data_IF_251827988329
#
_entry.id   IF_251827988329
#
_cell.length_a   1.000
_cell.length_b   1.000
_cell.length_c   1.000
_cell.angle_alpha   90.00
_cell.angle_beta   90.00
_cell.angle_gamma   90.00
#
_symmetry.space_group_name_H-M   'P 1'
#
loop_
_entity.id
_entity.type
_entity.pdbx_description
1 polymer ?
#
# COMPACT_ATOMS: atom_id res chain seq x y z
N UNK A 1 8.40 -13.83 -4.32
CA UNK A 1 9.17 -14.00 -3.37
C UNK A 1 8.76 -13.84 -2.47
N UNK A 2 8.13 -14.88 -1.10
CA UNK A 2 7.65 -14.12 0.02
C UNK A 2 9.12 -13.67 0.93
N UNK A 3 9.34 -13.17 1.45
CA UNK A 3 10.45 -12.62 2.28
C UNK A 3 9.86 -12.82 3.88
N UNK A 4 11.15 -13.22 4.64
CA UNK A 4 11.29 -13.91 5.54
C UNK A 4 11.59 -12.47 6.72
N UNK A 5 11.71 -11.74 6.63
CA UNK A 5 12.21 -10.49 7.05
C UNK A 5 10.87 -9.98 8.18
N UNK A 6 11.58 -9.69 9.55
CA UNK A 6 11.12 -9.66 10.48
C UNK A 6 10.26 -7.82 10.54
N UNK A 7 11.61 -7.56 9.88
CA UNK A 7 11.49 -6.03 10.11
C UNK A 7 11.56 -5.08 8.92
N UNK A 8 11.62 -4.00 8.67
CA UNK A 8 10.88 -3.25 6.96
C UNK A 8 12.53 -2.48 7.29
N UNK A 9 13.55 -3.19 8.07
CA UNK A 9 14.82 -2.31 7.88
C UNK A 9 15.95 -4.06 7.55
N UNK A 10 15.19 -5.20 7.76
CA UNK A 10 15.58 -6.43 7.11
C UNK A 10 15.10 -6.45 5.81
N UNK A 11 14.00 -6.38 5.75
CA UNK A 11 13.40 -6.53 4.24
C UNK A 11 14.27 -5.23 3.17
N UNK A 12 14.34 -4.37 3.24
CA UNK A 12 15.54 -3.21 2.63
C UNK A 12 16.28 -4.06 2.32
N UNK A 13 17.10 -4.24 3.29
CA UNK A 13 18.46 -4.98 3.39
C UNK A 13 18.51 -6.23 2.59
N UNK A 14 17.60 -7.23 2.22
CA UNK A 14 17.09 -8.17 1.68
C UNK A 14 17.15 -7.85 0.09
N UNK A 15 16.94 -6.51 -0.43
CA UNK A 15 16.88 -6.34 -1.98
C UNK A 15 17.87 -5.28 -2.25
N UNK A 16 17.64 -6.04 -3.90
CA UNK A 16 19.03 -5.13 -4.88
C UNK A 16 18.90 -3.89 -4.65
N UNK A 17 19.72 -2.78 -4.57
CA UNK A 17 20.14 -1.43 -5.18
C UNK A 17 18.80 -1.21 -5.60
N UNK A 18 19.05 -1.11 -6.73
CA UNK A 18 17.35 -0.63 -7.46
C UNK A 18 16.43 -0.73 -6.77
N UNK A 19 16.19 -2.31 -6.46
CA UNK A 19 14.74 -2.13 -6.10
C UNK A 19 14.49 -1.39 -4.10
N UNK A 20 15.62 -1.53 -3.29
CA UNK A 20 15.91 -1.10 -2.48
C UNK A 20 15.68 0.76 -2.49
N UNK A 21 16.08 1.24 -3.52
CA UNK A 21 16.18 2.77 -3.78
C UNK A 21 14.39 3.20 -4.10
N UNK A 22 13.68 2.43 -5.14
CA UNK A 22 12.63 2.49 -5.46
C UNK A 22 11.45 1.89 -3.99
N UNK A 23 11.74 0.93 -3.63
CA UNK A 23 10.48 0.64 -2.24
C UNK A 23 10.76 1.68 -1.40
N UNK A 24 12.23 2.26 -0.70
CA UNK A 24 12.49 3.57 0.23
C UNK A 24 11.85 4.19 -0.32
N UNK A 25 11.73 5.27 -1.70
CA UNK A 25 11.16 6.22 -2.05
C UNK A 25 9.58 6.09 -1.99
N UNK A 26 9.18 5.37 -2.32
CA UNK A 26 7.61 4.71 -2.45
C UNK A 26 7.14 4.28 -0.67
N UNK A 27 8.00 3.78 -0.07
CA UNK A 27 7.31 4.00 1.40
C UNK A 27 7.63 5.41 2.18
N UNK A 28 8.65 5.94 1.67
CA UNK A 28 8.63 7.38 2.28
C UNK A 28 7.64 8.36 2.17
N UNK A 29 6.56 8.13 1.17
CA UNK A 29 5.53 8.83 0.05
C UNK A 29 4.41 8.28 0.60
N UNK A 30 4.39 6.99 1.35
CA UNK A 30 3.44 6.31 2.23
C UNK A 30 3.44 7.05 3.77
N UNK A 31 4.58 6.60 4.09
CA UNK A 31 4.70 7.09 5.61
C UNK A 31 4.40 8.71 5.87
N UNK A 32 4.98 9.76 4.88
CA UNK A 32 4.57 11.14 4.81
C UNK A 32 3.04 11.48 4.43
N UNK A 33 2.15 10.61 4.09
CA UNK A 33 0.84 11.00 4.07
C UNK A 33 -0.54 9.81 4.99
N UNK A 34 0.58 9.08 5.79
CA UNK A 34 -0.34 8.02 6.40
C UNK A 34 -1.28 8.67 7.40
N UNK A 35 -2.34 8.51 7.83
CA UNK A 35 -3.15 8.53 8.47
C UNK A 35 -3.18 8.24 9.86
N UNK A 36 -2.75 9.37 10.68
CA UNK A 36 -3.14 8.86 12.43
C UNK A 36 -3.75 7.81 12.19
N UNK A 37 -3.17 6.25 13.35
CA UNK A 37 -4.06 5.62 13.79
C UNK A 37 -3.55 3.89 12.90
N UNK A 38 -3.08 4.19 11.94
CA UNK A 38 -2.28 3.35 10.61
C UNK A 38 -0.80 3.39 11.59
N UNK A 39 -0.30 1.73 11.37
CA UNK A 39 0.99 1.65 11.94
C UNK A 39 1.58 1.23 10.45
N UNK A 40 3.14 1.03 10.22
CA UNK A 40 3.73 0.67 9.76
C UNK A 40 4.60 -1.10 10.23
N UNK A 41 4.41 -1.81 9.71
CA UNK A 41 4.90 -3.42 9.98
C UNK A 41 5.10 -4.14 9.29
N UNK A 42 6.14 -5.43 9.49
CA UNK A 42 5.87 -6.59 8.19
C UNK A 42 4.70 -7.40 8.26
N UNK A 43 4.35 -7.85 7.18
CA UNK A 43 2.65 -8.73 7.53
C UNK A 43 2.93 -9.39 6.19
N UNK A 44 2.99 -10.43 6.27
CA UNK A 44 3.01 -11.50 4.60
C UNK A 44 3.74 -11.34 3.69
N UNK A 45 4.86 -10.75 4.71
CA UNK A 45 6.27 -10.74 3.71
C UNK A 45 6.43 -9.65 2.96
N UNK A 46 5.56 -8.25 3.32
CA UNK A 46 5.79 -7.38 2.91
C UNK A 46 5.39 -6.13 3.31
N UNK A 47 5.90 -5.00 3.60
CA UNK A 47 5.82 -3.82 4.64
C UNK A 47 4.29 -3.67 3.87
N UNK A 48 3.47 -3.48 5.41
CA UNK A 48 2.31 -3.17 5.77
C UNK A 48 1.71 -1.80 6.39
N UNK A 49 0.93 -1.46 5.35
CA UNK A 49 0.12 0.03 6.47
C UNK A 49 -1.20 -0.80 7.09
N UNK A 50 -1.24 -0.83 8.43
CA UNK A 50 -2.66 -1.46 8.83
C UNK A 50 -3.33 -1.22 10.02
N UNK A 51 -4.39 -1.17 10.40
CA UNK A 51 -4.85 -0.80 11.53
C UNK A 51 -4.48 -1.69 13.00
N UNK A 52 -3.80 -1.45 13.81
CA UNK A 52 -3.52 -2.50 14.54
C UNK A 52 -4.48 -3.14 15.48
N UNK A 53 -4.31 -4.50 15.75
CA UNK A 53 -5.76 -4.95 16.74
C UNK A 53 -5.96 -4.58 18.05
N UNK A 54 -5.04 -4.30 18.43
CA UNK A 54 -4.93 -3.18 19.97
C UNK A 54 -6.02 -1.79 19.43
N UNK A 55 -6.45 -1.47 18.59
CA UNK A 55 -7.44 -0.55 18.05
C UNK A 55 -8.70 -1.48 17.54
N UNK A 56 -8.67 -1.71 16.70
CA UNK A 56 -9.15 -2.41 16.39
C UNK A 56 -9.56 -4.13 16.22
N UNK A 57 -9.63 -4.99 17.65
CA UNK A 57 -9.65 -6.47 17.65
C UNK A 57 -10.69 -7.40 16.75
N UNK A 58 -11.95 -6.69 16.99
CA UNK A 58 -13.12 -7.67 15.94
C UNK A 58 -12.99 -7.64 14.76
N UNK A 59 -11.92 -7.91 14.26
CA UNK A 59 -11.88 -8.36 12.85
C UNK A 59 -12.32 -9.37 12.21
N UNK A 60 -13.02 -9.56 10.85
CA UNK A 60 -14.18 -11.04 10.27
C UNK A 60 -12.89 -12.19 10.49
N UNK A 61 -12.03 -12.36 10.58
CA UNK A 61 -10.77 -13.07 10.44
C UNK A 61 -9.17 -12.97 11.43
N UNK A 62 -9.52 -12.18 12.53
CA UNK A 62 -8.38 -12.32 13.39
C UNK A 62 -7.62 -11.65 12.89
N UNK A 63 -7.61 -10.62 11.70
CA UNK A 63 -6.38 -10.20 11.17
C UNK A 63 -6.39 -8.66 11.01
N UNK A 64 -4.93 -7.94 11.60
CA UNK A 64 -5.34 -6.35 10.99
C UNK A 64 -5.84 -5.84 9.58
N UNK A 65 -6.60 -4.83 9.77
CA UNK A 65 -6.91 -3.99 8.41
C UNK A 65 -6.04 -3.48 7.76
N UNK A 66 -5.81 -4.14 6.91
CA UNK A 66 -4.62 -3.22 5.89
C UNK A 66 -5.32 -2.36 4.66
N UNK A 67 -4.76 -0.96 4.70
CA UNK A 67 -4.68 -0.05 4.25
C UNK A 67 -3.56 -0.06 3.07
N UNK A 68 -2.82 -0.09 3.00
CA UNK A 68 -1.92 -0.65 1.69
C UNK A 68 -0.53 -1.59 2.23
N UNK A 69 -0.09 -2.22 1.51
CA UNK A 69 1.24 -2.80 1.22
C UNK A 69 2.46 -2.79 0.09
N UNK A 70 3.24 -2.74 0.77
CA UNK A 70 4.70 -2.59 -0.37
C UNK A 70 5.30 -3.65 -0.55
N UNK A 71 5.59 -4.03 -2.06
CA UNK A 71 6.28 -5.87 -2.44
C UNK A 71 7.20 -5.15 -2.93
N UNK A 72 8.25 -5.75 -2.97
CA UNK A 72 9.33 -6.72 -4.03
C UNK A 72 9.34 -7.73 -4.69
N UNK A 73 8.42 -7.96 -5.64
CA UNK A 73 7.54 -9.62 -6.53
C UNK A 73 9.08 -9.52 -6.94
N UNK A 74 9.56 -10.96 -8.11
CA UNK A 74 10.22 -11.82 -8.59
C UNK A 74 10.22 -10.75 -9.99
N UNK A 75 9.57 -9.92 -10.92
CA UNK A 75 9.57 -9.55 -11.66
C UNK A 75 8.86 -8.10 -11.56
N UNK A 76 8.70 -7.46 -10.47
CA UNK A 76 8.14 -6.17 -10.73
C UNK A 76 7.73 -5.81 -9.06
N UNK A 77 7.78 -4.53 -8.65
CA UNK A 77 7.51 -4.11 -7.45
C UNK A 77 5.95 -3.58 -7.94
N UNK A 78 5.26 -3.82 -6.11
CA UNK A 78 3.53 -3.50 -6.33
C UNK A 78 3.35 -2.63 -5.02
N UNK A 79 2.70 -1.80 -5.08
CA UNK A 79 1.74 -0.98 -4.12
C UNK A 79 0.74 -1.43 -4.43
N UNK A 80 0.12 -2.09 -3.17
CA UNK A 80 -1.62 -2.48 -3.17
C UNK A 80 -2.00 -1.37 -2.24
N UNK A 81 -3.12 -0.65 -2.28
CA UNK A 81 -4.34 0.43 -2.17
C UNK A 81 -5.97 -0.45 -1.66
N UNK A 82 -5.63 -0.61 -0.62
CA UNK A 82 -6.71 -1.60 -0.14
C UNK A 82 -8.19 -0.64 -0.12
N UNK A 83 -8.23 0.68 0.46
CA UNK A 83 -9.22 1.17 0.15
C UNK A 83 -9.57 1.59 -1.20
N UNK A 84 -8.88 1.63 -2.07
CA UNK A 84 -9.25 2.08 -3.60
C UNK A 84 -10.17 1.18 -4.34
N UNK A 85 -9.66 -0.39 -3.61
CA UNK A 85 -10.26 -1.44 -3.82
C UNK A 85 -11.64 -1.64 -3.43
N UNK A 86 -12.01 -1.12 -1.76
CA UNK A 86 -13.08 -1.09 -1.04
C UNK A 86 -14.19 -0.13 -1.55
N UNK A 87 -13.80 0.67 -2.24
CA UNK A 87 -14.80 2.00 -2.76
C UNK A 87 -14.69 2.21 -4.16
N UNK A 88 -15.22 2.06 -4.86
CA UNK A 88 -15.96 2.04 -6.26
C UNK A 88 -15.59 3.27 -6.47
N UNK A 89 -15.91 4.42 -5.69
CA UNK A 89 -15.67 6.22 -6.17
C UNK A 89 -14.03 6.18 -6.41
N UNK A 90 -13.35 5.40 -5.08
CA UNK A 90 -12.44 5.95 -4.90
C UNK A 90 -11.32 4.73 -6.32
N UNK A 91 -11.46 3.48 -6.52
CA UNK A 91 -11.06 2.94 -7.81
C UNK A 91 -11.44 3.36 -9.12
N UNK A 92 -12.70 4.54 -9.11
CA UNK A 92 -12.63 5.52 -10.57
C UNK A 92 -12.05 6.58 -10.56
N UNK A 93 -11.72 7.35 -9.31
CA UNK A 93 -11.07 8.48 -9.11
C UNK A 93 -9.30 8.30 -9.48
N UNK A 94 -8.82 7.18 -8.95
CA UNK A 94 -7.21 6.75 -8.81
C UNK A 94 -7.23 6.28 -10.30
N UNK A 95 -8.25 5.37 -10.96
CA UNK A 95 -7.35 5.03 -12.26
C UNK A 95 -7.68 6.34 -13.53
N UNK A 96 -8.41 7.42 -13.20
CA UNK A 96 -9.05 8.38 -14.38
C UNK A 96 -7.62 9.51 -13.62
N UNK A 97 -7.31 9.49 -12.76
CA UNK A 97 -6.14 10.90 -12.11
C UNK A 97 -4.60 9.89 -12.79
N UNK A 98 -4.75 8.54 -12.53
CA UNK A 98 -3.08 7.35 -13.13
C UNK A 98 -3.18 7.32 -14.50
N UNK A 99 -3.99 7.38 -15.47
CA UNK A 99 -4.33 7.44 -17.01
C UNK A 99 -4.21 9.09 -17.28
N UNK A 100 -4.45 9.66 -16.52
CA UNK A 100 -3.76 11.74 -16.76
C UNK A 100 -2.83 11.81 -16.31
N UNK A 101 -1.38 11.13 -15.96
CA UNK A 101 -0.64 10.94 -15.97
C UNK A 101 0.55 10.78 -16.98
N UNK A 102 -0.29 9.88 -18.13
CA UNK A 102 0.51 9.22 -19.18
C UNK A 102 1.09 8.10 -18.69
N UNK A 103 1.59 7.97 -17.69
CA UNK A 103 2.40 6.85 -17.24
C UNK A 103 1.62 5.56 -17.39
N UNK A 104 2.60 4.44 -17.59
CA UNK A 104 1.78 3.16 -17.91
C UNK A 104 1.55 2.79 -16.17
N UNK A 105 0.06 2.19 -17.06
CA UNK A 105 -0.49 1.87 -15.99
C UNK A 105 -1.02 0.40 -15.85
N UNK A 106 -0.67 -0.62 -14.97
CA UNK A 106 -0.26 -1.79 -14.58
C UNK A 106 -1.51 -1.84 -13.07
N UNK A 107 -2.01 -1.64 -13.26
CA UNK A 107 -3.38 -2.25 -11.91
C UNK A 107 -3.96 -3.59 -12.41
N UNK A 108 -4.33 -4.41 -11.21
CA UNK A 108 -4.86 -5.20 -10.81
C UNK A 108 -6.43 -4.69 -10.07
N UNK A 109 -6.83 -5.77 -9.41
CA UNK A 109 -8.03 -4.99 -8.66
C UNK A 109 -7.70 -3.99 -7.44
N UNK A 110 -6.61 -4.49 -6.51
CA UNK A 110 -6.21 -3.29 -5.45
C UNK A 110 -4.31 -3.36 -5.20
N UNK A 111 -3.74 -3.28 -6.74
CA UNK A 111 -2.07 -3.95 -6.79
C UNK A 111 -1.84 -3.13 -8.00
N UNK A 112 -1.14 -2.08 -8.40
CA UNK A 112 -0.27 -1.25 -9.17
C UNK A 112 0.87 -2.04 -8.98
N UNK A 113 1.23 -2.12 -10.39
CA UNK A 113 2.98 -2.70 -10.04
C UNK A 113 3.24 -1.53 -11.06
N UNK A 114 4.66 -2.10 -10.83
CA UNK A 114 5.60 -0.96 -11.36
C UNK A 114 7.07 -1.70 -11.50
N UNK A 115 7.83 -1.09 -12.40
CA UNK A 115 9.44 -1.48 -12.46
C UNK A 115 10.45 -0.67 -12.46
N UNK A 116 9.97 0.50 -12.70
CA UNK A 116 10.72 2.09 -12.17
C UNK A 116 9.69 2.69 -11.73
N UNK A 117 9.79 4.10 -10.77
CA UNK A 117 9.44 4.65 -10.48
C UNK A 117 8.53 5.81 -11.36
N UNK A 118 9.72 5.56 -12.83
CA UNK A 118 8.59 6.47 -13.62
C UNK A 118 7.32 5.56 -13.90
N UNK A 119 7.01 4.29 -14.01
CA UNK A 119 6.08 3.82 -14.10
C UNK A 119 4.69 4.54 -13.13
N UNK A 120 5.19 4.96 -11.56
CA UNK A 120 4.56 5.04 -10.94
C UNK A 120 4.12 6.46 -10.68
N UNK A 121 3.00 7.07 -10.56
CA UNK A 121 2.50 8.17 -10.12
C UNK A 121 2.56 8.98 -8.66
N UNK A 122 3.82 8.94 -7.99
CA UNK A 122 4.07 8.99 -6.25
C UNK A 122 2.89 9.56 -5.32
N UNK A 123 2.71 11.05 -6.32
CA UNK A 123 1.80 12.01 -5.58
C UNK A 123 0.88 11.31 -5.28
N UNK A 124 0.24 10.72 -6.93
CA UNK A 124 -1.55 10.33 -6.37
C UNK A 124 -1.58 8.86 -5.63
N UNK A 125 -0.09 8.32 -5.71
CA UNK A 125 -0.11 7.28 -4.26
C UNK A 125 0.14 7.68 -2.73
N UNK A 126 0.39 9.05 -2.54
CA UNK A 126 0.70 9.64 -1.51
C UNK A 126 -0.95 10.09 -1.33
N UNK A 127 -1.68 10.93 -2.41
CA UNK A 127 -3.05 11.23 -2.08
C UNK A 127 -4.40 10.50 -1.97
N UNK A 128 -3.60 8.59 -2.41
CA UNK A 128 -4.71 7.57 -2.27
C UNK A 128 -4.42 7.38 -0.77
N UNK A 129 -3.22 7.02 -0.28
CA UNK A 129 -3.52 6.83 1.35
C UNK A 129 -3.89 7.64 1.96
N UNK A 130 -4.03 9.00 1.59
CA UNK A 130 -4.25 10.56 2.69
C UNK A 130 -6.19 10.22 2.38
N UNK A 131 -6.49 9.61 1.61
CA UNK A 131 -7.56 9.82 1.41
C UNK A 131 -8.70 8.97 2.20
N UNK A 132 -8.09 8.42 3.15
CA UNK A 132 -9.08 7.53 4.05
C UNK A 132 -8.61 7.60 5.64
N UNK A 133 -9.18 8.02 6.75
CA UNK A 133 -8.68 8.15 7.95
C UNK A 133 -9.13 6.49 8.49
N UNK A 134 -8.30 6.03 9.46
CA UNK A 134 -8.82 5.35 10.12
C UNK A 134 -10.36 4.72 10.54
N UNK A 135 -10.94 5.77 10.56
CA UNK A 135 -12.66 5.50 11.18
C UNK A 135 -13.16 5.10 9.84
N UNK A 136 -13.57 6.04 8.81
CA UNK A 136 -13.96 5.82 7.69
C UNK A 136 -13.26 4.21 7.05
N UNK A 137 -12.39 3.67 6.61
CA UNK A 137 -11.57 2.49 6.77
C UNK A 137 -12.36 1.65 7.51
N UNK A 138 -12.01 1.46 8.57
CA UNK A 138 -13.30 0.91 9.67
C UNK A 138 -14.46 0.34 9.16
N UNK A 139 -15.25 1.51 8.89
CA UNK A 139 -15.81 1.66 8.35
C UNK A 139 -17.01 0.74 7.48
N UNK A 140 -15.71 1.05 6.30
CA UNK A 140 -15.80 0.13 5.18
C UNK A 140 -15.83 -0.90 5.11
N UNK A 141 -14.73 -1.62 6.05
CA UNK A 141 -14.75 -2.74 6.38
C UNK A 141 -15.93 -3.80 7.59
N UNK A 142 -16.47 -2.73 8.45
CA UNK A 142 -17.49 -3.09 9.33
C UNK A 142 -18.83 -3.24 8.68
N UNK A 143 -18.99 -2.82 7.49
CA UNK A 143 -20.47 -2.40 6.34
C UNK A 143 -20.36 -3.81 5.88
N UNK A 144 -19.38 -4.79 5.95
CA UNK A 144 -19.47 -6.11 4.90
C UNK A 144 -19.55 -7.54 6.01
#
# INVERSE_FOLDING_TARGET
MRSSAETVEDYLAELDDDRRDAIEEVRDVIVANLPEGFVETMNWGMIAYEVPLATFPDTYNGQPLMLAALASQKRHMAVYLSAIYADPELDEWFRSDYSATGKRMDIGKSCVRFTSLDDLPLDLVGEAIAKVSVNEFIDLYGRR
#
